data_IF_169856507152
#
_entry.id   IF_169856507152
#
_cell.length_a   1.000
_cell.length_b   1.000
_cell.length_c   1.000
_cell.angle_alpha   90.00
_cell.angle_beta   90.00
_cell.angle_gamma   90.00
#
_symmetry.space_group_name_H-M   'P 1'
#
loop_
_entity.id
_entity.type
_entity.pdbx_description
1 polymer ?
#
# COMPACT_ATOMS: atom_id res chain seq x y z
N UNK A 1 -1.32 11.79 -12.31
CA UNK A 1 -0.23 11.61 -11.19
C UNK A 1 0.45 10.73 -11.54
N UNK A 2 1.81 10.08 -11.69
CA UNK A 2 2.27 8.98 -12.31
C UNK A 2 2.54 8.58 -10.90
N UNK A 3 2.23 7.86 -10.38
CA UNK A 3 2.24 6.80 -9.14
C UNK A 3 3.59 5.74 -9.16
N UNK A 4 4.70 5.99 -8.59
CA UNK A 4 5.94 5.02 -8.53
C UNK A 4 5.50 3.57 -8.52
N UNK A 5 5.20 2.79 -9.41
CA UNK A 5 5.55 1.42 -10.10
C UNK A 5 6.44 0.59 -8.98
N UNK A 6 7.04 0.88 -8.18
CA UNK A 6 8.29 0.16 -7.42
C UNK A 6 7.77 -0.62 -6.86
N UNK A 7 7.80 -2.12 -6.73
CA UNK A 7 7.69 -2.88 -5.41
C UNK A 7 7.71 -2.71 -3.97
N UNK A 8 6.57 -2.77 -3.07
CA UNK A 8 6.95 -2.16 -1.86
C UNK A 8 6.48 -0.42 -1.86
N UNK A 9 6.38 0.39 -2.76
CA UNK A 9 5.99 1.68 -3.11
C UNK A 9 4.55 1.84 -1.90
N UNK A 10 4.16 2.76 -1.98
CA UNK A 10 3.07 3.31 -1.47
C UNK A 10 1.59 2.42 -2.02
N UNK A 11 1.51 2.79 -3.30
CA UNK A 11 0.20 2.20 -3.91
C UNK A 11 0.18 0.67 -4.25
N UNK A 12 1.55 -0.01 -4.08
CA UNK A 12 1.33 -1.47 -4.12
C UNK A 12 1.06 -2.03 -2.76
N UNK A 13 1.66 -1.48 -1.50
CA UNK A 13 1.50 -1.52 -0.22
C UNK A 13 -0.18 -1.33 0.08
N UNK A 14 -0.65 -0.25 -0.21
CA UNK A 14 -2.05 -0.20 -0.05
C UNK A 14 -3.09 -1.05 -0.63
N UNK A 15 -2.79 -1.25 -2.03
CA UNK A 15 -3.46 -2.50 -2.71
C UNK A 15 -3.54 -3.88 -1.86
N UNK A 16 -1.80 -4.51 -1.35
CA UNK A 16 -1.96 -5.63 -0.84
C UNK A 16 -2.21 -5.98 0.70
N UNK A 17 -2.46 -4.50 1.25
CA UNK A 17 -3.07 -4.49 2.63
C UNK A 17 -4.34 -4.67 2.48
N UNK A 18 -4.95 -4.14 1.26
CA UNK A 18 -6.43 -4.60 0.89
C UNK A 18 -6.22 -6.12 0.79
N UNK A 19 -6.09 -6.62 -0.43
CA UNK A 19 -6.07 -7.72 -0.66
C UNK A 19 -6.33 -9.07 0.54
N UNK A 20 -4.58 -8.40 1.80
CA UNK A 20 -5.26 -9.65 2.98
C UNK A 20 -6.04 -9.10 3.74
N UNK A 21 -6.71 -8.39 3.63
CA UNK A 21 -7.74 -7.72 4.29
C UNK A 21 -7.43 -6.86 5.63
N UNK A 22 -6.47 -6.34 5.45
CA UNK A 22 -5.47 -5.71 6.60
C UNK A 22 -5.93 -4.55 6.74
N UNK A 23 -6.46 -3.63 7.95
CA UNK A 23 -7.27 -2.69 8.20
C UNK A 23 -6.26 -1.24 7.13
N UNK A 24 -6.94 -0.42 6.60
CA UNK A 24 -6.24 0.88 6.77
C UNK A 24 -5.36 1.40 7.46
N UNK A 25 -4.03 1.36 7.18
CA UNK A 25 -2.63 1.75 7.95
C UNK A 25 -1.79 2.60 6.72
N UNK A 26 -1.91 3.64 6.97
CA UNK A 26 -0.76 3.90 5.66
C UNK A 26 0.72 3.58 6.13
N UNK A 27 1.83 3.00 5.03
CA UNK A 27 2.73 2.90 5.78
C UNK A 27 3.44 2.31 4.07
N UNK A 28 5.01 2.45 3.95
CA UNK A 28 5.27 1.74 2.71
C UNK A 28 6.95 1.03 3.14
N UNK A 29 7.50 0.08 2.18
CA UNK A 29 8.75 -0.59 2.74
C UNK A 29 9.90 0.25 2.03
N UNK A 30 10.92 0.91 2.16
CA UNK A 30 11.96 1.73 1.02
C UNK A 30 12.28 0.87 -0.05
N UNK A 31 12.17 -0.49 0.38
CA UNK A 31 13.09 -1.84 -0.52
C UNK A 31 11.64 -2.58 -0.69
N UNK A 32 11.57 -3.76 -1.70
CA UNK A 32 10.78 -4.41 -1.96
C UNK A 32 10.86 -5.89 -1.20
N UNK A 33 10.90 -5.52 0.16
CA UNK A 33 10.70 -6.71 1.41
C UNK A 33 10.40 -6.32 2.04
N UNK A 34 9.86 -6.86 3.27
CA UNK A 34 9.21 -5.95 4.67
C UNK A 34 10.01 -6.23 5.67
N UNK A 35 11.43 -6.62 5.41
CA UNK A 35 12.83 -6.51 6.01
C UNK A 35 13.06 -4.99 5.69
N UNK A 36 12.85 -4.23 5.13
CA UNK A 36 13.98 -3.07 4.38
C UNK A 36 13.00 -2.11 5.57
N UNK A 37 13.65 -1.07 5.36
CA UNK A 37 12.61 0.36 6.40
C UNK A 37 11.66 0.13 6.30
N UNK A 38 10.49 0.36 7.07
CA UNK A 38 9.41 0.90 7.22
C UNK A 38 8.94 2.52 7.43
N UNK A 39 8.56 2.96 6.24
CA UNK A 39 8.32 4.34 6.52
C UNK A 39 6.72 4.32 7.38
N UNK A 40 6.34 4.69 8.57
CA UNK A 40 5.32 5.13 9.09
C UNK A 40 4.82 6.06 8.30
N UNK A 41 3.00 6.62 8.24
CA UNK A 41 2.33 7.48 7.87
C UNK A 41 2.89 8.92 8.29
N UNK A 42 3.01 8.73 9.53
CA UNK A 42 3.48 10.16 10.26
C UNK A 42 4.81 10.70 9.46
N UNK A 43 5.91 9.73 8.99
CA UNK A 43 6.64 10.25 8.10
C UNK A 43 6.89 10.28 6.18
N UNK A 44 5.66 10.02 6.23
CA UNK A 44 4.90 10.20 4.31
C UNK A 44 4.71 11.34 3.94
N UNK A 45 4.86 11.91 3.01
CA UNK A 45 4.55 12.91 2.58
C UNK A 45 2.78 13.20 2.20
N UNK A 46 2.33 13.72 2.02
CA UNK A 46 0.69 13.96 1.07
C UNK A 46 0.47 13.17 0.29
N UNK A 47 1.62 13.30 -1.17
CA UNK A 47 2.01 12.25 -2.45
C UNK A 47 1.99 10.70 -1.98
N UNK A 48 2.39 10.29 -1.00
CA UNK A 48 2.62 8.89 -1.21
C UNK A 48 1.52 8.49 -0.02
N UNK A 49 0.87 9.15 1.04
CA UNK A 49 -0.26 8.50 1.60
C UNK A 49 -1.56 8.92 0.51
N UNK A 50 -1.55 9.97 -0.63
CA UNK A 50 -2.54 9.80 -1.57
C UNK A 50 -2.24 8.76 -2.59
N UNK A 51 -0.84 7.82 -2.75
CA UNK A 51 -0.65 6.92 -3.42
C UNK A 51 -1.43 5.41 -2.94
N UNK A 52 -0.83 5.55 -1.42
CA UNK A 52 -1.23 4.53 -0.43
C UNK A 52 -2.98 4.81 -0.60
N UNK A 53 -3.68 5.00 -0.90
CA UNK A 53 -5.00 5.38 -0.50
C UNK A 53 -5.60 5.17 -1.91
N UNK A 54 -5.16 5.13 -2.74
CA UNK A 54 -5.50 4.92 -4.20
C UNK A 54 -5.13 3.61 -4.43
N UNK A 55 -4.26 3.35 -3.85
CA UNK A 55 -3.57 1.29 -4.50
C UNK A 55 -4.82 0.69 -3.31
N UNK A 56 -5.30 1.26 -1.80
CA UNK A 56 -6.03 0.56 -0.89
C UNK A 56 -7.56 0.38 -1.62
N UNK A 57 -7.84 1.60 -1.99
CA UNK A 57 -9.20 2.00 -2.66
C UNK A 57 -9.71 1.12 -3.96
N UNK A 58 -8.64 0.87 -4.82
CA UNK A 58 -8.69 0.07 -6.20
C UNK A 58 -8.64 -1.32 -5.93
N UNK A 59 -8.04 -2.05 -4.96
CA UNK A 59 -7.79 -3.35 -4.46
C UNK A 59 -9.91 -3.51 -3.75
N UNK A 60 -10.16 -2.48 -2.90
CA UNK A 60 -11.64 -2.78 -2.19
C UNK A 60 -12.45 -2.34 -3.84
N UNK A 61 -12.60 -1.66 -4.64
CA UNK A 61 -13.10 -1.49 -5.51
C UNK A 61 -13.38 -2.75 -7.04
N UNK A 62 -12.49 -3.32 -6.64
CA UNK A 62 -12.32 -4.34 -7.42
C UNK A 62 -12.41 -5.79 -6.50
N UNK A 63 -12.37 -5.70 -5.45
CA UNK A 63 -12.88 -7.00 -4.65
C UNK A 63 -12.08 -8.11 -4.55
N UNK A 64 -10.98 -8.00 -5.06
CA UNK A 64 -10.08 -9.08 -5.14
C UNK A 64 -9.10 -9.14 -4.00
N UNK A 65 -9.54 -10.24 -2.76
CA UNK A 65 -9.30 -10.20 -1.50
C UNK A 65 -8.55 -11.89 -1.66
N UNK A 66 -7.54 -12.01 -0.71
CA UNK A 66 -6.67 -13.48 -0.14
C UNK A 66 -8.10 -14.38 0.08
N UNK A 67 -8.39 -15.32 -1.36
CA UNK A 67 -9.08 -16.35 -0.87
C UNK A 67 -7.79 -17.53 0.49
N UNK A 68 -8.76 -17.80 1.85
CA UNK A 68 -7.95 -17.79 3.00
C UNK A 68 -8.19 -20.13 2.41
N UNK A 69 -8.97 -20.23 1.54
CA UNK A 69 -9.11 -21.69 1.50
C UNK A 69 -11.01 -22.53 1.97
#
# INVERSE_FOLDING_TARGET
MTYDDRHGGPYDRGGADSYYQRGYHPHYYTGASMQSECIPMEMMTPAEITAYTKGFNDNEEAGDFKDWG
#
